data_IF_765160653804
#
_entry.id   IF_765160653804
#
_cell.length_a   1.000
_cell.length_b   1.000
_cell.length_c   1.000
_cell.angle_alpha   90.00
_cell.angle_beta   90.00
_cell.angle_gamma   90.00
#
_symmetry.space_group_name_H-M   'P 1'
#
loop_
_entity.id
_entity.type
_entity.pdbx_description
1 polymer ?
#
# COMPACT_ATOMS: atom_id res chain seq x y z
N UNK A 1 3.66 -27.82 -5.07
CA UNK A 1 3.62 -26.39 -3.91
C UNK A 1 1.87 -25.69 -4.87
N UNK A 2 1.72 -26.04 -6.18
CA UNK A 2 0.27 -25.46 -6.84
C UNK A 2 -0.49 -25.95 -5.65
N UNK A 3 -0.83 -27.50 -5.54
CA UNK A 3 -2.11 -27.79 -4.97
C UNK A 3 -1.95 -26.99 -3.70
N UNK A 4 -1.02 -27.23 -2.90
CA UNK A 4 -0.89 -26.67 -1.56
C UNK A 4 -1.53 -25.04 -1.12
N UNK A 5 -0.86 -24.02 -2.83
CA UNK A 5 -1.32 -22.49 -2.51
C UNK A 5 -2.83 -22.55 -3.27
N UNK A 6 -3.43 -23.25 -3.55
CA UNK A 6 -4.92 -24.18 -3.97
C UNK A 6 -5.69 -24.21 -2.74
N UNK A 7 -5.27 -25.24 -2.07
CA UNK A 7 -5.85 -25.85 -0.89
C UNK A 7 -5.52 -24.17 0.51
N UNK A 8 -4.86 -23.48 0.53
CA UNK A 8 -4.70 -22.74 1.47
C UNK A 8 -5.69 -21.36 1.06
N UNK A 9 -6.26 -20.86 -0.53
CA UNK A 9 -7.01 -19.95 -0.65
C UNK A 9 -8.16 -20.17 -0.51
N UNK A 10 -8.85 -22.10 -0.99
CA UNK A 10 -10.22 -22.73 -0.86
C UNK A 10 -10.12 -22.45 0.43
N UNK A 11 -9.50 -22.86 1.44
CA UNK A 11 -9.84 -22.81 3.07
C UNK A 11 -9.61 -21.76 3.56
N UNK A 12 -9.19 -20.26 3.27
CA UNK A 12 -10.12 -19.18 3.40
C UNK A 12 -11.12 -18.71 3.19
N UNK A 13 -11.46 -19.56 2.00
CA UNK A 13 -12.72 -18.75 0.97
C UNK A 13 -13.99 -19.43 1.98
N UNK A 14 -13.70 -20.93 2.42
CA UNK A 14 -14.47 -21.79 3.20
C UNK A 14 -14.53 -21.45 4.66
N UNK A 15 -13.62 -21.50 5.34
CA UNK A 15 -13.60 -20.94 7.15
C UNK A 15 -13.83 -19.28 7.25
N UNK A 16 -13.57 -18.23 6.28
CA UNK A 16 -13.51 -17.01 6.78
C UNK A 16 -13.56 -16.29 5.17
N UNK A 17 -14.99 -16.25 5.13
CA UNK A 17 -15.30 -15.99 3.49
C UNK A 17 -15.26 -14.03 3.50
N UNK A 18 -15.90 -13.18 4.67
CA UNK A 18 -15.50 -11.84 4.49
C UNK A 18 -14.27 -11.59 4.60
N UNK A 19 -13.00 -12.60 5.19
CA UNK A 19 -11.73 -12.05 5.03
C UNK A 19 -11.73 -12.35 3.38
N UNK A 20 -11.90 -13.80 2.96
CA UNK A 20 -11.26 -13.60 1.37
C UNK A 20 -12.27 -12.71 0.32
N UNK A 21 -13.10 -12.16 0.60
CA UNK A 21 -13.91 -10.92 0.21
C UNK A 21 -12.80 -9.80 0.61
N UNK A 22 -12.31 -9.38 1.55
CA UNK A 22 -11.79 -8.26 2.10
C UNK A 22 -10.77 -8.57 1.10
N UNK A 23 -9.99 -9.49 0.98
CA UNK A 23 -8.86 -9.87 0.23
C UNK A 23 -8.83 -10.15 -0.80
N UNK A 24 -9.58 -10.56 -1.40
CA UNK A 24 -9.92 -9.80 -3.40
C UNK A 24 -9.92 -8.73 -3.74
N UNK A 25 -10.73 -7.76 -2.67
CA UNK A 25 -10.50 -6.42 -2.66
C UNK A 25 -9.57 -5.29 -2.69
N UNK A 26 -8.49 -6.25 -2.06
CA UNK A 26 -7.44 -5.64 -1.25
C UNK A 26 -6.54 -4.45 -2.04
N UNK A 27 -6.55 -4.80 -3.22
CA UNK A 27 -6.17 -3.58 -3.98
C UNK A 27 -6.69 -2.44 -4.47
N UNK A 28 -7.91 -3.01 -4.66
CA UNK A 28 -8.84 -1.68 -4.70
C UNK A 28 -9.38 -0.32 -4.17
N UNK A 29 -9.02 0.47 -4.78
CA UNK A 29 -9.00 2.06 -4.14
C UNK A 29 -10.22 2.98 -4.88
N UNK A 30 -11.44 2.27 -5.58
CA UNK A 30 -11.99 2.83 -6.54
C UNK A 30 -12.93 3.68 -5.93
N UNK A 31 -13.37 3.29 -4.41
CA UNK A 31 -14.30 4.60 -3.66
C UNK A 31 -13.39 6.16 -3.13
N UNK A 32 -12.35 5.41 -2.72
CA UNK A 32 -11.42 6.89 -2.65
C UNK A 32 -11.15 7.72 -4.19
N UNK A 33 -11.18 7.66 -5.20
CA UNK A 33 -11.13 8.07 -6.57
C UNK A 33 -12.33 8.34 -6.83
N UNK A 34 -13.00 7.81 -6.55
CA UNK A 34 -14.53 8.32 -7.11
C UNK A 34 -15.29 9.52 -6.15
N UNK A 35 -14.77 9.68 -4.67
CA UNK A 35 -14.89 10.54 -3.86
C UNK A 35 -14.11 11.79 -4.24
N UNK A 36 -12.93 11.62 -4.74
CA UNK A 36 -12.16 12.55 -5.69
C UNK A 36 -12.76 13.07 -6.61
N UNK A 37 -13.32 12.50 -7.48
CA UNK A 37 -13.88 13.14 -8.34
C UNK A 37 -15.41 13.61 -7.78
N UNK A 38 -15.64 13.91 -7.18
CA UNK A 38 -16.64 14.09 -6.47
C UNK A 38 -16.68 15.68 -6.14
N UNK A 39 -15.16 15.73 -5.19
CA UNK A 39 -14.67 17.26 -4.91
C UNK A 39 -14.10 18.24 -5.59
N UNK A 40 -13.33 17.47 -6.55
CA UNK A 40 -12.44 18.36 -7.50
C UNK A 40 -12.24 17.60 -8.88
N UNK A 41 -13.34 16.88 -9.36
CA UNK A 41 -13.54 17.09 -10.95
C UNK A 41 -12.72 15.40 -11.34
N UNK A 42 -12.35 15.31 -12.43
CA UNK A 42 -11.63 13.99 -13.08
C UNK A 42 -10.48 14.33 -13.19
N UNK A 43 -9.87 14.96 -13.65
CA UNK A 43 -8.70 15.48 -14.19
C UNK A 43 -8.18 15.96 -12.67
N UNK A 44 -8.39 16.70 -11.85
CA UNK A 44 -7.73 16.88 -10.78
C UNK A 44 -7.86 15.70 -9.88
N UNK A 45 -8.69 14.86 -9.40
CA UNK A 45 -8.67 13.42 -8.79
C UNK A 45 -8.09 12.70 -9.63
N UNK A 46 -7.55 12.58 -10.74
CA UNK A 46 -6.49 11.86 -10.90
C UNK A 46 -4.97 12.17 -10.99
N UNK A 47 -4.94 13.70 -10.64
CA UNK A 47 -3.61 13.88 -10.57
C UNK A 47 -3.69 13.58 -9.11
N UNK A 48 -4.18 13.85 -8.04
CA UNK A 48 -3.82 13.60 -6.53
C UNK A 48 -4.09 12.02 -6.37
N UNK A 49 -4.63 11.01 -6.65
CA UNK A 49 -4.51 10.13 -6.46
C UNK A 49 -3.59 9.26 -7.26
N UNK A 50 -3.25 9.25 -8.44
CA UNK A 50 -1.84 8.94 -8.49
C UNK A 50 -0.59 9.55 -7.90
N UNK A 51 -0.82 10.75 -7.19
CA UNK A 51 0.33 10.68 -6.37
C UNK A 51 0.29 10.50 -5.11
N UNK A 52 -0.65 10.14 -4.43
CA UNK A 52 -0.96 9.38 -2.75
C UNK A 52 -1.02 8.12 -3.19
N UNK A 53 -1.33 7.15 -4.34
CA UNK A 53 -1.08 5.65 -4.46
C UNK A 53 0.50 5.66 -4.66
N UNK A 54 0.97 6.35 -5.71
CA UNK A 54 2.52 6.43 -5.85
C UNK A 54 3.27 6.43 -4.64
N UNK A 55 3.01 7.47 -3.89
CA UNK A 55 3.71 7.54 -2.38
C UNK A 55 3.15 6.42 -1.06
N UNK A 56 2.06 5.77 -1.65
CA UNK A 56 1.40 4.37 -0.93
C UNK A 56 2.67 3.28 -1.37
N UNK A 57 3.17 3.05 -2.56
CA UNK A 57 3.99 2.35 -3.23
C UNK A 57 5.03 2.27 -2.80
N UNK A 58 5.73 3.25 -2.58
CA UNK A 58 7.43 4.16 -2.40
C UNK A 58 7.43 3.59 -0.85
N UNK A 59 6.25 4.00 0.03
CA UNK A 59 6.44 3.78 1.43
C UNK A 59 6.18 2.22 1.92
N UNK A 60 5.98 1.93 1.25
CA UNK A 60 5.17 0.30 0.81
C UNK A 60 6.29 -0.93 1.40
N UNK A 61 7.91 -1.13 0.79
CA UNK A 61 8.60 -1.76 1.39
C UNK A 61 8.73 -2.12 2.86
N UNK A 62 8.43 -3.16 3.62
CA UNK A 62 9.19 -3.33 5.30
C UNK A 62 8.36 -2.00 6.26
N UNK A 63 6.98 -2.01 5.37
CA UNK A 63 5.88 -0.85 6.36
C UNK A 63 4.76 -1.78 6.25
N UNK A 64 4.38 -1.45 7.73
CA UNK A 64 2.61 -2.37 8.25
C UNK A 64 1.97 -0.76 7.08
N UNK A 65 0.79 -1.54 6.35
CA UNK A 65 -0.47 -0.90 6.15
C UNK A 65 -0.43 0.92 6.61
N UNK A 66 -1.03 0.40 8.09
CA UNK A 66 -1.35 1.53 9.03
C UNK A 66 -0.48 2.54 8.61
N UNK A 67 0.75 2.58 8.75
CA UNK A 67 1.86 3.25 8.75
C UNK A 67 2.53 3.79 7.12
N UNK A 68 1.98 2.74 6.46
CA UNK A 68 2.42 3.14 4.94
C UNK A 68 1.43 4.29 4.67
N UNK A 69 0.25 4.01 5.18
CA UNK A 69 -1.16 5.15 4.94
C UNK A 69 -0.31 6.44 5.37
N UNK A 70 -0.32 6.32 6.32
CA UNK A 70 0.04 7.51 7.28
C UNK A 70 1.11 8.28 6.70
N UNK A 71 1.80 7.56 6.69
CA UNK A 71 3.54 8.24 5.76
C UNK A 71 3.02 8.91 4.31
N UNK A 72 2.25 7.78 3.26
CA UNK A 72 2.34 8.38 2.15
C UNK A 72 1.33 9.69 2.05
N UNK A 73 0.27 9.37 2.92
CA UNK A 73 -0.60 10.95 3.07
C UNK A 73 -0.12 12.37 3.69
N UNK A 74 0.91 12.29 4.47
CA UNK A 74 1.68 13.53 5.31
C UNK A 74 2.48 13.93 3.84
N UNK A 75 3.27 12.60 3.25
CA UNK A 75 3.80 12.86 2.14
C UNK A 75 3.40 14.18 1.21
N UNK A 76 1.71 13.45 0.79
CA UNK A 76 1.18 13.66 -0.19
C UNK A 76 0.57 15.32 0.42
N UNK A 77 0.09 15.23 1.17
CA UNK A 77 0.03 16.93 2.20
C UNK A 77 1.14 17.75 1.80
N UNK A 78 2.28 17.35 2.08
CA UNK A 78 3.04 18.18 2.27
C UNK A 78 3.68 18.84 0.82
N UNK A 79 3.38 18.12 -0.08
CA UNK A 79 3.49 18.28 -1.47
C UNK A 79 2.46 18.90 -1.88
N UNK A 80 1.11 19.13 -1.88
CA UNK A 80 -0.08 19.92 -2.47
C UNK A 80 0.16 21.28 -1.38
N UNK A 81 1.18 21.46 -0.63
CA UNK A 81 1.13 22.74 0.61
C UNK A 81 2.69 23.11 -0.01
N UNK A 82 3.33 23.24 -1.33
CA UNK A 82 4.01 23.20 -1.71
C UNK A 82 5.38 22.89 -0.18
N UNK A 83 5.75 22.38 0.86
CA UNK A 83 6.06 21.92 1.97
C UNK A 83 7.00 20.80 1.42
N UNK A 84 7.15 20.21 0.69
CA UNK A 84 7.96 19.14 0.42
C UNK A 84 9.56 18.63 0.81
N UNK A 85 10.59 19.90 0.86
CA UNK A 85 11.50 19.86 0.85
C UNK A 85 11.32 20.02 2.72
N UNK A 86 10.67 20.37 3.92
CA UNK A 86 10.40 19.90 5.24
C UNK A 86 10.28 18.54 5.11
N UNK A 87 9.27 18.13 4.50
CA UNK A 87 9.26 16.24 4.54
C UNK A 87 10.99 15.46 3.89
N UNK A 88 11.54 15.85 2.94
CA UNK A 88 13.02 15.85 2.67
C UNK A 88 13.57 15.54 4.16
N UNK A 89 13.43 16.79 4.58
CA UNK A 89 14.67 17.09 6.19
C UNK A 89 13.89 16.19 7.07
N UNK A 90 12.75 15.87 6.98
CA UNK A 90 12.39 15.09 8.71
C UNK A 90 13.15 14.00 8.66
N UNK A 91 13.46 13.12 7.39
CA UNK A 91 14.40 11.41 8.03
C UNK A 91 15.25 11.62 8.43
N UNK A 92 16.50 13.32 8.26
CA UNK A 92 17.95 13.48 8.83
C UNK A 92 17.80 13.90 10.01
N UNK A 93 16.72 14.00 10.87
CA UNK A 93 16.10 14.27 11.71
C UNK A 93 17.08 12.82 12.50
N UNK A 94 17.82 13.10 13.75
CA UNK A 94 17.68 11.63 14.72
C UNK A 94 16.77 11.46 15.88
N UNK A 95 16.28 10.23 16.09
CA UNK A 95 14.97 9.59 16.83
C UNK A 95 14.56 10.73 17.69
N UNK A 96 15.90 10.72 18.91
CA UNK A 96 15.89 11.62 19.89
C UNK A 96 15.76 12.82 19.71
N UNK A 97 16.31 13.55 18.74
CA UNK A 97 16.16 15.18 18.58
C UNK A 97 14.74 15.22 17.54
N UNK A 98 13.93 14.71 16.99
CA UNK A 98 12.68 14.27 16.54
C UNK A 98 12.21 15.27 17.58
N UNK A 99 11.87 16.67 16.95
CA UNK A 99 10.24 17.59 17.52
C UNK A 99 9.37 16.87 17.63
N UNK A 100 8.88 16.50 19.11
CA UNK A 100 7.50 15.58 19.10
C UNK A 100 6.69 15.73 17.93
N UNK A 101 6.74 14.41 17.29
CA UNK A 101 5.81 13.92 16.07
C UNK A 101 4.53 15.01 16.26
N UNK A 102 3.77 15.47 16.62
CA UNK A 102 2.48 16.03 16.86
C UNK A 102 2.72 17.72 16.22
N UNK A 103 3.87 17.98 15.71
CA UNK A 103 4.20 18.88 14.91
C UNK A 103 4.35 18.36 13.20
N UNK A 104 4.22 17.34 13.01
CA UNK A 104 5.02 16.87 11.20
C UNK A 104 3.82 15.48 10.96
N UNK A 105 3.41 16.09 9.62
CA UNK A 105 3.16 17.24 9.20
C UNK A 105 1.63 17.99 9.58
N UNK A 106 1.80 18.90 10.10
CA UNK A 106 0.45 19.33 11.23
C UNK A 106 0.10 18.19 11.72
N UNK A 107 -1.10 18.74 12.60
CA UNK A 107 -2.19 17.81 13.32
C UNK A 107 -3.03 16.79 12.94
N UNK A 108 -2.99 16.31 11.50
CA UNK A 108 -4.07 15.21 10.94
C UNK A 108 -3.78 14.27 11.13
N UNK A 109 -1.83 13.84 10.88
CA UNK A 109 -1.46 12.22 11.40
C UNK A 109 0.03 12.26 12.14
N UNK A 110 -0.05 11.62 12.91
CA UNK A 110 1.28 11.19 13.81
C UNK A 110 1.99 10.24 12.59
N UNK A 111 3.04 10.87 12.47
CA UNK A 111 4.24 9.66 11.25
C UNK A 111 4.98 9.16 12.17
N UNK A 112 4.97 7.73 11.64
CA UNK A 112 6.10 6.94 12.30
C UNK A 112 7.31 7.40 11.37
N UNK A 113 8.57 7.16 12.57
CA UNK A 113 9.64 7.15 11.76
C UNK A 113 10.38 5.80 10.80
N UNK A 114 11.15 6.50 9.93
CA UNK A 114 11.36 5.29 8.66
C UNK A 114 12.54 5.12 8.91
N UNK A 115 13.40 4.01 8.87
CA UNK A 115 15.10 3.80 7.96
C UNK A 115 14.65 3.59 6.59
N UNK A 116 15.51 4.42 5.90
CA UNK A 116 15.55 4.21 4.43
C UNK A 116 14.45 6.06 3.95
N UNK A 117 13.93 6.46 5.26
CA UNK A 117 13.37 7.83 4.61
C UNK A 117 14.00 8.79 3.74
N UNK A 118 15.04 9.30 3.57
CA UNK A 118 15.76 9.63 3.13
C UNK A 118 15.81 8.94 1.49
N UNK A 119 15.76 7.70 1.05
CA UNK A 119 15.64 7.11 -0.24
C UNK A 119 14.29 7.61 -0.29
N UNK A 120 13.10 7.12 0.23
CA UNK A 120 11.32 7.26 0.07
C UNK A 120 11.55 8.84 -0.65
N UNK A 121 11.57 9.69 0.32
CA UNK A 121 11.44 10.93 -0.15
C UNK A 121 12.15 11.31 -1.24
N UNK A 122 13.23 11.21 -1.89
CA UNK A 122 14.01 11.13 -2.99
C UNK A 122 12.91 10.71 -4.26
N UNK A 123 12.56 9.74 -3.98
CA UNK A 123 11.70 8.84 -4.47
C UNK A 123 10.53 9.63 -5.58
N UNK A 124 9.91 10.10 -4.13
CA UNK A 124 8.70 11.06 -3.68
C UNK A 124 9.07 12.54 -4.75
N UNK A 125 9.93 12.93 -4.31
CA UNK A 125 10.35 14.18 -4.74
C UNK A 125 10.60 14.38 -6.20
N UNK A 126 11.38 13.00 -6.90
CA UNK A 126 11.58 12.57 -8.47
C UNK A 126 10.04 12.59 -9.04
N UNK A 127 8.99 11.93 -7.98
CA UNK A 127 8.04 12.08 -8.76
C UNK A 127 7.20 13.28 -9.15
N UNK A 128 7.08 13.95 -7.99
CA UNK A 128 6.62 15.22 -8.18
C UNK A 128 7.09 16.19 -9.44
N UNK A 129 8.37 16.01 -9.63
CA UNK A 129 9.36 17.31 -10.50
C UNK A 129 9.08 16.23 -12.03
N UNK A 130 8.70 15.09 -11.81
CA UNK A 130 8.66 14.30 -13.50
C UNK A 130 7.82 13.23 -13.99
N UNK A 131 6.44 13.33 -12.86
CA UNK A 131 5.86 12.23 -13.13
C UNK A 131 6.32 10.35 -12.98
N UNK A 132 7.41 10.32 -12.25
CA UNK A 132 7.90 9.15 -12.86
C UNK A 132 8.80 8.73 -11.19
N UNK A 133 8.43 7.79 -10.56
CA UNK A 133 8.85 7.55 -9.29
C UNK A 133 10.61 7.15 -9.16
N UNK A 134 10.69 6.20 -9.99
CA UNK A 134 12.21 6.57 -10.31
C UNK A 134 12.67 5.15 -9.50
N UNK A 135 11.36 4.37 -9.21
CA UNK A 135 11.79 3.06 -8.60
C UNK A 135 12.34 1.99 -9.45
N UNK A 136 12.97 0.90 -8.78
CA UNK A 136 13.40 -0.21 -9.48
C UNK A 136 13.60 -1.51 -8.15
N UNK A 137 12.28 -2.23 -8.35
CA UNK A 137 12.18 -3.14 -7.35
C UNK A 137 10.84 -3.87 -7.72
N UNK A 138 11.19 -5.43 -7.53
CA UNK A 138 9.58 -6.26 -7.79
C UNK A 138 8.43 -5.69 -7.17
N UNK A 139 8.52 -5.21 -6.19
CA UNK A 139 7.06 -4.51 -5.10
C UNK A 139 6.75 -3.48 -5.48
N UNK A 140 6.95 -2.23 -5.17
CA UNK A 140 6.88 -0.62 -5.25
C UNK A 140 6.19 -0.30 -6.60
N UNK A 141 6.88 -0.74 -7.89
CA UNK A 141 6.41 -0.38 -9.36
C UNK A 141 4.74 -1.26 -9.45
N UNK A 142 4.82 -2.57 -9.24
CA UNK A 142 3.79 -3.64 -9.51
C UNK A 142 2.36 -3.02 -8.39
N UNK A 143 3.11 -2.51 -7.31
CA UNK A 143 1.94 -2.34 -5.93
C UNK A 143 1.40 -1.08 -6.40
N UNK A 144 2.07 -0.12 -7.05
CA UNK A 144 1.57 0.97 -7.68
C UNK A 144 0.83 0.86 -8.60
N UNK A 145 0.55 0.24 -9.53
CA UNK A 145 0.14 -0.69 -10.71
C UNK A 145 -1.50 -0.93 -9.95
N UNK A 146 -0.72 -1.65 -9.80
CA UNK A 146 -2.31 -2.75 -8.75
C UNK A 146 -2.89 -1.79 -8.06
N UNK A 147 -2.89 -1.09 -7.46
CA UNK A 147 -3.84 -0.21 -6.48
C UNK A 147 -3.85 1.17 -7.25
N UNK A 148 -3.98 0.92 -8.65
CA UNK A 148 -4.73 2.26 -9.37
C UNK A 148 -5.73 1.37 -9.48
N UNK A 149 -7.03 2.25 -10.36
CA UNK A 149 -8.22 2.00 -11.08
C UNK A 149 -8.21 2.67 -12.34
N UNK A 150 -9.62 1.39 -13.10
CA UNK A 150 -9.25 1.26 -14.09
C UNK A 150 -9.35 2.91 -15.22
N UNK A 151 -9.67 3.58 -14.36
CA UNK A 151 -9.84 5.05 -15.17
C UNK A 151 -8.20 5.56 -15.33
N UNK A 152 -7.40 5.11 -14.67
CA UNK A 152 -6.11 5.50 -14.38
C UNK A 152 -5.37 4.73 -14.94
N UNK A 153 -5.64 3.32 -15.49
CA UNK A 153 -4.58 2.32 -15.97
C UNK A 153 -4.41 1.44 -14.38
N UNK A 154 -5.46 0.72 -14.00
CA UNK A 154 -5.37 -0.47 -13.56
C UNK A 154 -5.00 -1.61 -14.21
N UNK A 155 -3.84 -2.57 -13.70
CA UNK A 155 -3.56 -3.64 -14.19
C UNK A 155 -3.26 -4.44 -13.23
N UNK A 156 -4.30 -5.96 -13.51
CA UNK A 156 -4.77 -7.42 -12.50
C UNK A 156 -4.23 -8.34 -13.13
N UNK A 157 -3.26 -8.10 -13.84
CA UNK A 157 -2.23 -9.47 -14.47
C UNK A 157 -1.05 -9.23 -13.41
N UNK A 158 -0.94 -8.16 -13.05
CA UNK A 158 0.81 -8.15 -12.00
C UNK A 158 0.52 -8.75 -11.07
N UNK A 159 2.47 -9.22 -10.85
CA UNK A 159 2.35 -9.60 -9.26
C UNK A 159 3.00 -8.75 -8.39
N UNK A 160 2.77 -8.38 -7.62
CA UNK A 160 3.69 -7.42 -6.21
C UNK A 160 4.89 -8.43 -5.59
N UNK A 161 6.01 -8.22 -6.20
CA UNK A 161 7.33 -8.97 -5.68
C UNK A 161 7.31 -9.07 -4.58
N UNK A 162 7.03 -9.45 -3.18
CA UNK A 162 7.02 -8.87 -1.52
C UNK A 162 7.54 -10.89 -0.90
N UNK A 163 7.96 -10.06 0.52
CA UNK A 163 8.65 -11.52 1.31
C UNK A 163 7.17 -12.27 1.10
N UNK A 164 5.62 -11.78 1.42
CA UNK A 164 4.67 -12.57 1.76
C UNK A 164 4.45 -13.44 -0.02
N UNK A 165 4.84 -13.31 -1.02
CA UNK A 165 4.66 -13.91 -2.08
C UNK A 165 5.21 -15.12 -2.36
N UNK A 166 7.02 -14.57 -2.03
CA UNK A 166 8.16 -15.58 -1.79
C UNK A 166 7.73 -17.04 -0.67
N UNK A 167 7.61 -16.48 0.40
CA UNK A 167 7.19 -17.45 0.85
C UNK A 167 6.14 -18.67 0.72
N UNK A 168 5.35 -17.62 0.49
CA UNK A 168 3.53 -18.68 -0.50
C UNK A 168 3.91 -19.35 -1.43
N UNK A 169 4.89 -18.99 -2.48
CA UNK A 169 5.23 -19.76 -3.13
C UNK A 169 6.72 -20.91 -3.23
N UNK A 170 7.07 -20.87 -1.66
CA UNK A 170 8.34 -21.52 -1.63
C UNK A 170 9.67 -20.73 -1.76
N UNK A 171 9.39 -20.15 -1.64
CA UNK A 171 11.06 -19.23 -2.67
C UNK A 171 12.20 -18.60 -1.08
N UNK A 172 11.08 -18.82 0.09
CA UNK A 172 12.00 -18.27 1.07
C UNK A 172 11.39 -19.50 1.72
N UNK A 173 12.36 -19.71 3.08
CA UNK A 173 12.60 -20.50 4.22
C UNK A 173 11.63 -19.77 5.39
N UNK A 174 10.49 -20.74 5.65
CA UNK A 174 10.01 -20.19 6.28
C UNK A 174 10.39 -20.58 7.86
N UNK A 175 11.26 -21.60 7.59
CA UNK A 175 11.37 -21.93 9.34
C UNK A 175 12.45 -21.18 10.44
N UNK A 176 13.14 -20.65 8.82
CA UNK A 176 14.33 -19.20 10.04
C UNK A 176 13.72 -17.81 9.95
N UNK A 177 12.56 -17.50 9.91
CA UNK A 177 12.24 -16.12 9.90
C UNK A 177 13.21 -15.18 9.28
N UNK A 178 14.55 -15.58 8.66
CA UNK A 178 15.99 -15.47 7.99
C UNK A 178 15.31 -15.42 6.25
N UNK A 179 14.35 -15.25 5.87
CA UNK A 179 14.36 -15.30 4.15
C UNK A 179 15.97 -14.43 3.67
N UNK A 180 16.78 -15.51 3.11
CA UNK A 180 18.01 -14.66 2.18
C UNK A 180 17.23 -14.24 0.72
N UNK A 181 16.16 -14.38 0.92
CA UNK A 181 15.41 -13.67 -0.17
C UNK A 181 14.50 -12.95 0.16
N UNK A 182 14.04 -11.77 0.83
CA UNK A 182 13.12 -10.73 1.42
C UNK A 182 11.97 -10.67 0.14
N UNK A 183 12.09 -11.16 -1.11
CA UNK A 183 11.23 -10.58 -2.06
C UNK A 183 11.79 -11.29 -3.37
N UNK A 184 10.92 -11.98 -4.20
CA UNK A 184 11.36 -12.35 -5.47
C UNK A 184 11.66 -10.93 -6.45
N UNK A 185 13.05 -11.64 -7.12
CA UNK A 185 13.52 -10.57 -7.96
C UNK A 185 12.73 -10.20 -8.85
N UNK A 186 13.25 -9.29 -9.40
CA UNK A 186 12.29 -9.04 -10.92
C UNK A 186 12.75 -9.88 -12.08
N UNK A 187 13.25 -10.75 -12.29
CA UNK A 187 13.48 -11.62 -13.22
C UNK A 187 12.52 -12.99 -12.82
N UNK A 188 12.68 -13.55 -11.75
CA UNK A 188 11.93 -14.21 -10.96
C UNK A 188 10.18 -14.30 -11.66
N UNK A 189 9.92 -12.79 -11.13
CA UNK A 189 8.25 -12.59 -11.13
C UNK A 189 8.26 -12.45 -12.41
N UNK A 190 9.09 -11.91 -13.33
CA UNK A 190 8.55 -12.05 -14.62
C UNK A 190 8.34 -13.73 -15.35
N UNK A 191 9.14 -14.21 -14.77
CA UNK A 191 8.78 -15.86 -15.34
C UNK A 191 8.36 -16.33 -14.86
N UNK A 192 7.67 -16.21 -13.44
CA UNK A 192 6.30 -16.36 -12.27
C UNK A 192 5.15 -16.36 -12.82
N UNK A 193 5.38 -15.19 -13.35
CA UNK A 193 3.83 -14.22 -13.74
C UNK A 193 2.87 -14.78 -14.27
N UNK A 194 3.04 -15.97 -15.47
CA UNK A 194 2.49 -16.56 -16.58
C UNK A 194 1.90 -17.82 -16.11
N UNK A 195 3.05 -18.34 -15.09
CA UNK A 195 2.44 -19.55 -14.20
C UNK A 195 1.65 -19.23 -13.05
N UNK A 196 1.48 -18.24 -12.61
CA UNK A 196 0.83 -18.10 -11.82
C UNK A 196 -1.10 -17.55 -11.91
N UNK A 197 -0.92 -16.90 -13.59
CA UNK A 197 -1.95 -16.55 -14.31
C UNK A 197 -2.30 -17.61 -14.81
N UNK A 198 -2.23 -18.57 -15.34
CA UNK A 198 -2.30 -20.08 -16.35
C UNK A 198 -2.76 -21.11 -14.61
N UNK A 199 -2.36 -20.80 -13.87
CA UNK A 199 -2.36 -22.47 -12.63
C UNK A 199 -3.23 -21.75 -11.34
N UNK A 200 -2.62 -20.54 -11.25
CA UNK A 200 -3.53 -19.98 -9.59
C UNK A 200 -4.46 -19.30 -9.90
N UNK A 201 -4.30 -17.94 -10.64
CA UNK A 201 -5.04 -17.17 -10.56
C UNK A 201 -6.71 -17.70 -11.71
N UNK A 202 -6.27 -18.94 -12.15
CA UNK A 202 -7.54 -19.17 -13.44
C UNK A 202 -8.47 -20.31 -12.93
N UNK A 203 -7.67 -21.11 -12.02
CA UNK A 203 -7.92 -21.70 -11.01
C UNK A 203 -9.17 -21.42 -9.48
N UNK A 204 -8.59 -20.16 -9.26
CA UNK A 204 -9.44 -19.47 -8.69
C UNK A 204 -10.45 -18.82 -8.87
N UNK A 205 -10.71 -18.97 -10.56
CA UNK A 205 -11.63 -17.71 -11.00
C UNK A 205 -11.71 -16.39 -10.82
N UNK A 206 -11.04 -15.90 -10.85
CA UNK A 206 -9.79 -14.50 -10.42
C UNK A 206 -8.99 -13.90 -10.98
N UNK A 207 -7.97 -12.30 -10.91
CA UNK A 207 -7.09 -12.77 -11.60
C UNK A 207 -5.90 -12.00 -10.67
N UNK A 208 -4.62 -12.12 -11.75
CA UNK A 208 -3.38 -12.36 -10.73
C UNK A 208 -3.48 -11.36 -9.08
N UNK A 209 -3.83 -10.75 -9.17
CA UNK A 209 -3.17 -9.72 -8.13
C UNK A 209 -3.97 -9.74 -6.91
N UNK A 210 -5.53 -9.98 -7.37
CA UNK A 210 -6.58 -10.72 -6.16
C UNK A 210 -6.17 -12.30 -5.72
N UNK A 211 -5.70 -12.79 -6.43
CA UNK A 211 -5.21 -14.10 -5.75
C UNK A 211 -4.37 -14.12 -4.90
N UNK A 212 -3.41 -13.39 -5.41
CA UNK A 212 -1.74 -13.04 -4.64
C UNK A 212 -2.34 -12.59 -2.65
N UNK A 213 -3.49 -11.75 -3.36
CA UNK A 213 -3.73 -10.98 -2.07
C UNK A 213 -4.53 -12.29 -0.98
N UNK A 214 -5.52 -12.81 -1.92
CA UNK A 214 -6.03 -13.96 -1.37
C UNK A 214 -5.38 -14.86 -0.51
N UNK A 215 -4.23 -15.35 -1.55
CA UNK A 215 -2.87 -16.22 -0.68
C UNK A 215 -2.15 -15.55 0.23
N UNK A 216 -2.22 -14.31 0.43
CA UNK A 216 -1.34 -13.88 1.68
C UNK A 216 -2.23 -13.73 3.05
N UNK A 217 -3.58 -13.67 1.95
CA UNK A 217 -4.34 -13.55 3.97
C UNK A 217 -4.79 -14.86 4.45
N UNK A 218 -4.75 -16.20 3.47
CA UNK A 218 -4.67 -17.43 3.79
C UNK A 218 -3.60 -17.82 4.36
N UNK A 219 -1.91 -17.04 4.43
CA UNK A 219 -0.86 -17.27 4.72
C UNK A 219 -0.57 -16.76 6.05
N UNK A 220 -1.37 -15.96 6.81
CA UNK A 220 -0.97 -14.98 8.04
C UNK A 220 -0.77 -15.85 9.12
N UNK A 221 -1.97 -17.28 9.04
CA UNK A 221 -1.68 -17.77 10.51
C UNK A 221 -0.28 -18.88 10.60
N UNK A 222 0.39 -19.09 9.03
CA UNK A 222 0.99 -19.67 8.87
C UNK A 222 2.71 -19.38 9.24
N UNK A 223 2.54 -17.93 8.59
CA UNK A 223 3.78 -17.48 8.42
C UNK A 223 4.48 -16.53 9.18
N UNK A 224 3.87 -16.62 10.60
CA UNK A 224 4.29 -16.10 11.71
C UNK A 224 4.70 -14.97 11.77
N UNK A 225 4.24 -13.66 10.62
CA UNK A 225 4.38 -12.62 9.83
C UNK A 225 2.98 -11.92 10.63
N UNK A 226 3.49 -11.25 11.70
CA UNK A 226 2.73 -10.43 12.79
C UNK A 226 2.46 -9.29 11.88
N UNK A 227 1.62 -9.05 10.69
CA UNK A 227 0.52 -8.22 9.97
C UNK A 227 -0.28 -8.34 10.64
N UNK A 228 -1.55 -7.23 10.29
CA UNK A 228 -2.53 -7.02 10.51
C UNK A 228 -3.29 -8.23 9.12
N UNK A 229 -2.78 -8.97 9.58
CA UNK A 229 -3.96 -10.34 8.55
C UNK A 229 -4.72 -10.63 9.21
N UNK A 230 -5.61 -9.71 8.78
CA UNK A 230 -7.13 -10.03 9.46
C UNK A 230 -8.66 -8.94 9.19
N UNK A 231 -7.85 -8.02 8.57
CA UNK A 231 -8.35 -6.81 7.79
C UNK A 231 -8.03 -6.56 6.80
N UNK A 232 -9.42 -5.88 5.62
CA UNK A 232 -8.89 -5.21 4.16
C UNK A 232 -8.21 -4.24 4.29
N UNK A 233 -7.29 -4.19 3.35
CA UNK A 233 -6.28 -2.67 3.42
C UNK A 233 -7.44 -1.02 3.91
N UNK A 234 -8.98 -1.20 2.93
CA UNK A 234 -9.15 0.06 3.31
C UNK A 234 -9.98 -0.28 4.72
N UNK A 235 -10.25 -1.22 5.45
CA UNK A 235 -10.31 -1.25 6.64
C UNK A 235 -9.28 -0.57 7.64
N UNK A 236 -8.43 -1.05 7.78
CA UNK A 236 -6.92 -0.20 7.87
C UNK A 236 -6.81 1.04 7.71
N UNK A 237 -7.17 1.64 6.57
CA UNK A 237 -6.96 3.05 6.30
C UNK A 237 -8.14 3.75 6.94
N UNK A 238 -9.38 3.05 7.46
CA UNK A 238 -10.88 3.76 7.75
C UNK A 238 -10.29 4.02 9.35
N UNK A 239 -9.41 3.21 9.93
CA UNK A 239 -8.93 3.04 11.11
C UNK A 239 -8.19 4.32 11.68
N UNK A 240 -7.39 4.68 10.64
CA UNK A 240 -6.67 5.55 10.49
C UNK A 240 -7.28 6.75 10.35
N UNK A 241 -8.10 6.97 9.16
CA UNK A 241 -8.66 8.29 9.50
C UNK A 241 -10.01 8.39 10.36
N UNK A 242 -9.93 7.46 10.83
CA UNK A 242 -10.78 7.94 12.03
C UNK A 242 -9.69 8.14 13.41
N UNK A 243 -8.67 8.36 13.67
CA UNK A 243 -7.45 8.36 14.61
C UNK A 243 -7.72 9.83 13.71
N UNK A 244 -7.45 10.14 12.75
CA UNK A 244 -7.22 11.46 12.19
C UNK A 244 -8.47 12.25 12.48
N UNK A 245 -9.49 12.19 12.34
CA UNK A 245 -10.82 12.65 12.73
C UNK A 245 -10.62 12.70 14.10
N UNK A 246 -10.39 12.06 14.86
CA UNK A 246 -10.55 12.37 16.36
C UNK A 246 -9.27 13.63 17.09
N UNK A 247 -8.09 13.71 16.07
CA UNK A 247 -7.47 14.60 16.16
C UNK A 247 -7.85 15.64 15.97
N UNK A 248 -8.38 15.98 14.60
CA UNK A 248 -8.87 17.26 14.23
C UNK A 248 -10.15 18.16 14.87
N UNK A 249 -11.24 17.18 15.56
CA UNK A 249 -12.55 17.68 15.69
C UNK A 249 -13.31 17.54 14.59
N UNK A 250 -12.61 16.48 13.38
CA UNK A 250 -14.12 16.52 12.34
C UNK A 250 -14.78 15.45 12.35
N UNK A 251 -15.50 14.95 11.26
CA UNK A 251 -16.20 13.96 11.04
C UNK A 251 -15.14 13.21 10.20
N UNK A 252 -14.90 11.55 10.53
CA UNK A 252 -13.95 11.02 9.50
C UNK A 252 -14.52 10.62 8.25
N UNK A 253 -15.68 11.27 7.49
CA UNK A 253 -16.08 11.74 6.33
C UNK A 253 -15.22 12.98 5.63
N UNK A 254 -15.30 14.40 6.57
CA UNK A 254 -14.42 15.28 6.96
C UNK A 254 -12.62 14.95 6.64
N UNK A 255 -12.22 14.22 7.71
CA UNK A 255 -11.06 13.47 7.41
C UNK A 255 -10.30 13.15 6.34
N UNK A 256 -10.91 12.00 5.64
CA UNK A 256 -10.77 11.52 4.86
C UNK A 256 -10.83 12.65 3.59
N UNK A 257 -11.76 13.48 3.27
CA UNK A 257 -11.64 14.04 2.19
C UNK A 257 -10.31 14.89 2.39
N UNK A 258 -9.99 15.94 3.25
CA UNK A 258 -8.77 16.38 3.56
C UNK A 258 -7.60 15.81 3.08
N UNK A 259 -7.50 14.47 3.98
CA UNK A 259 -6.17 13.44 3.40
C UNK A 259 -6.14 13.09 1.68
N UNK A 260 -7.82 12.95 1.34
CA UNK A 260 -7.38 12.62 -0.37
C UNK A 260 -6.98 14.16 -1.09
N UNK A 261 -7.40 15.09 -0.57
CA UNK A 261 -6.81 16.13 -1.33
C UNK A 261 -5.60 16.92 -0.56
N UNK A 262 -5.19 16.82 0.06
CA UNK A 262 -3.84 16.81 0.61
C UNK A 262 -3.71 17.94 1.43
N UNK A 263 -5.11 18.71 1.98
CA UNK A 263 -5.32 19.44 2.55
C UNK A 263 -5.63 19.65 4.16
N UNK A 264 -4.74 20.46 4.87
CA UNK A 264 -4.47 20.15 6.52
C UNK A 264 -6.19 20.80 7.30
N UNK A 265 -6.97 21.43 6.61
CA UNK A 265 -8.06 22.44 6.88
C UNK A 265 -8.93 22.42 6.00
N UNK A 266 -10.05 21.88 6.36
CA UNK A 266 -11.80 22.43 5.79
C UNK A 266 -11.23 24.03 5.07
N UNK A 267 -10.85 24.74 4.11
CA UNK A 267 -11.00 26.06 3.60
C UNK A 267 -12.28 26.51 3.73
#
# INVERSE_FOLDING_TARGET
NEQRILDVMSELQTRAPGMYQGMHGWYTMDPAYQRLVQLVGKDEAGRLYRQLNTFGGIESPNMPVPNEFRRASAAHMMAEQNRFPEWMKYGGIKAEDKPSIANYPSDLMSVPGRVGHARASKSQNKYIETGLHGMDSPKAPPYIEASSVPELGFQTDLLVGDAHLSRGVGLADVRTGKSTAESVSTPELQQMAPWWREKIAKEMETEAVPAQAILWGGLGPYTGVKTAVGAPKLELHAIEIGNAAKRLGVSPETARDLILMGKERAG
#
